data_IF_449400556566
#
_entry.id   IF_449400556566
#
_cell.length_a   1.000
_cell.length_b   1.000
_cell.length_c   1.000
_cell.angle_alpha   90.00
_cell.angle_beta   90.00
_cell.angle_gamma   90.00
#
_symmetry.space_group_name_H-M   'P 1'
#
loop_
_entity.id
_entity.type
_entity.pdbx_description
1 polymer ?
#
# COMPACT_ATOMS: atom_id res chain seq x y z
N UNK A 1 -3.31 -14.45 -9.63
CA UNK A 1 -1.75 -14.51 -10.34
C UNK A 1 -0.88 -15.22 -10.02
N UNK A 2 0.34 -15.43 -10.73
CA UNK A 2 1.41 -16.00 -9.80
C UNK A 2 2.61 -15.21 -9.13
N UNK A 3 3.00 -15.38 -7.98
CA UNK A 3 3.49 -15.21 -7.10
C UNK A 3 4.76 -13.69 -7.69
N UNK A 4 4.61 -12.74 -7.51
CA UNK A 4 5.43 -11.87 -7.64
C UNK A 4 6.83 -11.93 -7.63
N UNK A 5 8.03 -12.27 -7.94
CA UNK A 5 8.94 -12.08 -7.15
C UNK A 5 9.57 -10.48 -6.98
N UNK A 6 9.71 -9.62 -5.83
CA UNK A 6 10.14 -8.41 -5.41
C UNK A 6 11.72 -8.53 -5.61
N UNK A 7 12.23 -7.69 -6.62
CA UNK A 7 13.60 -7.29 -6.45
C UNK A 7 14.05 -6.54 -4.75
N UNK A 8 15.03 -6.89 -4.94
CA UNK A 8 15.59 -5.93 -3.54
C UNK A 8 15.37 -4.31 -3.47
N UNK A 9 15.70 -3.89 -4.71
CA UNK A 9 15.46 -2.28 -4.96
C UNK A 9 13.98 -1.94 -4.57
N UNK A 10 13.06 -2.99 -4.49
CA UNK A 10 11.35 -2.70 -4.75
C UNK A 10 10.85 -2.65 -3.56
N UNK A 11 11.80 -3.71 -2.61
CA UNK A 11 11.84 -3.84 -1.15
C UNK A 11 12.34 -2.70 -0.50
N UNK A 12 13.42 -2.55 -0.93
CA UNK A 12 14.05 -1.04 -0.17
C UNK A 12 13.12 0.00 -0.18
N UNK A 13 12.52 0.63 -1.83
CA UNK A 13 11.60 1.31 -1.95
C UNK A 13 10.25 1.33 -0.96
N UNK A 14 9.86 0.12 -0.39
CA UNK A 14 8.78 -0.16 0.14
C UNK A 14 8.94 0.02 1.21
N UNK A 15 10.29 -0.23 2.04
CA UNK A 15 10.91 0.24 3.47
C UNK A 15 10.88 1.86 3.81
N UNK A 16 11.49 2.09 2.59
CA UNK A 16 11.73 3.81 2.25
C UNK A 16 10.31 4.70 2.96
N UNK A 17 9.41 4.26 2.32
CA UNK A 17 7.90 4.77 2.32
C UNK A 17 7.16 4.42 3.59
N UNK A 18 7.15 3.38 4.14
CA UNK A 18 6.93 2.43 5.24
C UNK A 18 7.34 3.62 6.45
N UNK A 19 8.85 3.80 6.16
CA UNK A 19 9.48 4.79 7.37
C UNK A 19 8.40 6.17 8.12
N UNK A 20 7.90 6.47 6.97
CA UNK A 20 7.15 7.74 7.17
C UNK A 20 5.88 7.56 7.73
N UNK A 21 5.38 6.46 8.20
CA UNK A 21 4.09 5.69 8.52
C UNK A 21 3.89 6.09 9.90
N UNK A 22 2.96 5.70 10.66
CA UNK A 22 2.64 5.31 12.29
C UNK A 22 3.25 3.55 11.90
N UNK A 23 3.20 3.35 12.99
CA UNK A 23 3.10 2.21 13.51
C UNK A 23 2.22 0.83 12.66
N UNK A 24 0.88 1.48 13.08
CA UNK A 24 -0.35 0.40 12.86
C UNK A 24 -0.55 0.82 11.05
N UNK A 25 -0.51 1.46 10.95
CA UNK A 25 -0.55 1.96 8.98
C UNK A 25 0.88 1.05 8.77
N UNK A 26 1.90 1.00 9.26
CA UNK A 26 3.02 -0.35 8.33
C UNK A 26 2.64 -1.67 8.59
N UNK A 27 1.75 -2.00 9.70
CA UNK A 27 1.46 -3.26 9.79
C UNK A 27 0.58 -3.86 8.68
N UNK A 28 -0.47 -2.56 8.95
CA UNK A 28 -1.70 -2.38 7.28
C UNK A 28 -0.89 -2.83 6.25
N UNK A 29 -0.42 -1.52 6.03
CA UNK A 29 0.36 -2.29 4.27
C UNK A 29 1.63 -3.23 4.40
N UNK A 30 2.25 -3.74 5.14
CA UNK A 30 3.08 -4.81 5.04
C UNK A 30 2.11 -6.25 5.06
N UNK A 31 1.22 -5.88 6.14
CA UNK A 31 0.24 -7.17 5.47
C UNK A 31 -0.49 -7.00 3.67
N UNK A 32 -1.09 -6.15 3.42
CA UNK A 32 -1.89 -5.87 2.11
C UNK A 32 -0.53 -6.20 0.78
N UNK A 33 0.65 -5.54 1.28
CA UNK A 33 1.93 -5.83 0.71
C UNK A 33 2.37 -7.55 0.18
N UNK A 34 2.27 -8.11 1.41
CA UNK A 34 2.49 -9.51 0.92
C UNK A 34 1.60 -10.41 0.24
N UNK A 35 0.44 -10.12 0.86
CA UNK A 35 -1.18 -10.55 0.51
C UNK A 35 -1.08 -10.56 -1.80
N UNK A 36 -0.25 -9.44 -1.79
CA UNK A 36 0.53 -9.11 -3.68
C UNK A 36 1.17 -10.14 -4.10
N UNK A 37 2.44 -10.15 -3.07
CA UNK A 37 3.49 -10.66 -3.45
C UNK A 37 3.11 -12.03 -3.53
N UNK A 38 2.13 -13.20 -2.71
CA UNK A 38 1.87 -13.97 -2.42
C UNK A 38 1.22 -14.21 -3.74
N UNK A 39 0.60 -13.09 -4.43
CA UNK A 39 -0.85 -13.38 -5.52
C UNK A 39 -1.78 -13.54 -5.59
N UNK A 40 -2.07 -13.32 -4.19
CA UNK A 40 -3.84 -13.44 -3.52
C UNK A 40 -4.10 -12.04 -3.77
N UNK A 41 -3.44 -10.92 -4.02
CA UNK A 41 -4.25 -9.58 -4.12
C UNK A 41 -3.76 -8.95 -5.92
N UNK A 42 -4.17 -8.67 -6.71
CA UNK A 42 -4.01 -8.02 -7.99
C UNK A 42 -3.46 -6.82 -7.83
N UNK A 43 -3.59 -6.23 -6.84
CA UNK A 43 -2.79 -4.62 -6.12
C UNK A 43 -2.11 -4.42 -5.07
N UNK A 44 -1.08 -3.97 -5.10
CA UNK A 44 -0.31 -3.88 -4.03
C UNK A 44 -0.75 -2.82 -3.05
N UNK A 45 -0.38 -3.09 -1.88
CA UNK A 45 -0.27 -2.40 -0.54
C UNK A 45 -1.17 -0.72 -1.04
N UNK A 46 -1.81 -0.32 -0.38
CA UNK A 46 -2.65 1.12 -0.50
C UNK A 46 -1.57 1.85 0.72
N UNK A 47 -0.73 2.94 0.19
CA UNK A 47 -0.05 3.82 1.32
C UNK A 47 -1.04 4.87 1.90
N UNK A 48 -2.01 5.24 1.11
CA UNK A 48 -3.10 6.29 1.56
C UNK A 48 -2.54 7.42 0.66
N UNK A 49 -1.25 7.84 -0.07
CA UNK A 49 -1.19 8.69 -0.70
C UNK A 49 -1.89 9.31 -1.73
N UNK A 50 -3.06 8.42 -1.93
CA UNK A 50 -3.81 8.79 -2.34
C UNK A 50 -4.74 10.15 -2.06
N UNK A 51 -4.35 11.36 -3.08
CA UNK A 51 -4.79 12.47 -2.22
C UNK A 51 -6.37 12.14 -1.64
N UNK A 52 -6.34 13.26 -0.18
CA UNK A 52 -7.92 13.48 -0.32
C UNK A 52 -8.84 14.29 -1.30
N UNK A 53 -8.29 14.31 -2.61
CA UNK A 53 -9.26 15.36 -3.59
C UNK A 53 -10.63 14.82 -3.56
N UNK A 54 -10.95 13.82 -3.44
CA UNK A 54 -12.71 13.43 -3.41
C UNK A 54 -13.57 13.50 -2.38
N UNK A 55 -13.28 13.30 -1.00
CA UNK A 55 -13.86 13.48 0.24
C UNK A 55 -14.54 14.92 0.25
N UNK A 56 -14.96 15.26 -1.01
CA UNK A 56 -15.49 16.42 -0.77
C UNK A 56 -16.85 17.22 -1.49
N UNK A 57 -17.67 15.82 -2.25
CA UNK A 57 -18.60 16.12 -2.88
C UNK A 57 -19.59 15.09 -2.54
N UNK A 58 -20.36 15.55 -1.34
CA UNK A 58 -21.47 15.10 -0.99
C UNK A 58 -21.65 16.06 0.14
N UNK A 59 -21.56 17.31 -0.05
CA UNK A 59 -22.89 18.60 0.48
C UNK A 59 -23.00 19.16 -0.36
N UNK A 60 -24.55 18.73 -0.76
CA UNK A 60 -25.39 19.45 -1.51
C UNK A 60 -26.90 18.27 -1.50
N UNK A 61 -28.25 18.60 -0.92
CA UNK A 61 -28.22 20.18 -0.66
C UNK A 61 -29.26 19.92 0.56
#
# INVERSE_FOLDING_TARGET
>A
MPARRETRSETEAFQARLVRRSATERQRIAAEHRAFIDGEKDDDADFGDAQPAQARAVARA
#
